data_IF_109819363917
#
_entry.id   IF_109819363917
#
_cell.length_a   1.000
_cell.length_b   1.000
_cell.length_c   1.000
_cell.angle_alpha   90.00
_cell.angle_beta   90.00
_cell.angle_gamma   90.00
#
_symmetry.space_group_name_H-M   'P 1'
#
loop_
_entity.id
_entity.type
_entity.pdbx_description
1 polymer ?
#
# COMPACT_ATOMS: atom_id res chain seq x y z
N UNK A 1 62.07 -31.39 -7.93
CA UNK A 1 61.24 -31.00 -8.55
C UNK A 1 60.31 -31.27 -8.38
N UNK A 2 59.52 -29.80 -8.28
CA UNK A 2 58.23 -29.57 -8.21
C UNK A 2 56.94 -29.90 -9.30
N UNK A 3 55.91 -30.52 -8.88
CA UNK A 3 54.73 -30.37 -9.68
C UNK A 3 53.56 -31.43 -8.71
N UNK A 4 52.12 -30.55 -7.73
CA UNK A 4 50.93 -29.88 -8.82
C UNK A 4 49.96 -30.41 -8.72
N UNK A 5 49.08 -30.44 -7.49
CA UNK A 5 47.26 -30.97 -7.55
C UNK A 5 46.88 -30.63 -8.81
N UNK A 6 46.27 -31.27 -9.65
CA UNK A 6 44.93 -31.22 -10.58
C UNK A 6 43.94 -30.47 -10.24
N UNK A 7 43.82 -29.11 -10.74
CA UNK A 7 42.95 -28.16 -10.85
C UNK A 7 41.46 -28.90 -11.14
N UNK A 8 40.43 -28.50 -10.20
CA UNK A 8 39.18 -28.84 -10.93
C UNK A 8 38.28 -27.21 -11.01
N UNK A 9 37.94 -27.43 -12.46
CA UNK A 9 37.70 -26.19 -13.68
C UNK A 9 36.22 -25.81 -13.47
N UNK A 10 35.61 -26.33 -12.43
CA UNK A 10 34.01 -25.37 -12.16
C UNK A 10 33.61 -24.96 -10.74
N UNK A 11 34.79 -23.41 -10.48
CA UNK A 11 34.15 -23.06 -9.36
C UNK A 11 33.09 -21.89 -9.98
N UNK A 12 32.38 -22.29 -9.36
CA UNK A 12 31.00 -20.91 -8.94
C UNK A 12 31.74 -19.89 -8.96
N UNK A 13 31.46 -18.62 -9.22
CA UNK A 13 31.76 -17.00 -9.28
C UNK A 13 30.71 -16.73 -7.98
N UNK A 14 32.01 -16.20 -6.92
CA UNK A 14 31.66 -15.66 -5.46
C UNK A 14 31.52 -14.00 -6.21
N UNK A 15 29.72 -13.41 -6.71
CA UNK A 15 29.82 -12.12 -6.30
C UNK A 15 30.24 -11.64 -5.13
N UNK A 16 30.96 -10.54 -5.20
CA UNK A 16 31.55 -9.47 -3.98
C UNK A 16 30.52 -8.81 -3.19
N UNK A 17 29.78 -8.87 -2.06
CA UNK A 17 29.23 -7.92 -1.40
C UNK A 17 29.79 -6.46 -1.84
N UNK A 18 29.60 -5.80 -2.44
CA UNK A 18 28.97 -3.92 -2.12
C UNK A 18 28.93 -3.89 -0.81
N UNK A 19 29.68 -3.38 0.32
CA UNK A 19 28.81 -2.68 1.41
C UNK A 19 28.70 -1.45 1.22
N UNK A 20 27.36 -1.23 0.94
CA UNK A 20 26.89 0.37 1.58
C UNK A 20 27.28 0.68 2.97
N UNK A 21 27.92 1.79 2.72
CA UNK A 21 28.69 1.83 4.47
C UNK A 21 27.26 2.47 5.39
N UNK A 22 27.63 2.31 6.44
CA UNK A 22 26.71 2.41 7.73
C UNK A 22 27.10 4.21 8.03
N UNK A 23 26.04 5.16 8.05
CA UNK A 23 26.36 6.49 8.40
C UNK A 23 27.24 5.83 10.46
N UNK A 24 28.32 6.01 10.44
CA UNK A 24 28.64 6.12 11.71
C UNK A 24 28.17 6.86 12.70
N UNK A 25 27.91 6.09 13.99
CA UNK A 25 27.56 6.99 14.88
C UNK A 25 28.79 7.85 15.67
N UNK A 26 28.90 9.04 15.88
CA UNK A 26 29.84 9.89 16.63
C UNK A 26 30.41 9.01 17.98
N UNK A 27 31.61 8.64 17.80
CA UNK A 27 31.75 8.18 19.25
C UNK A 27 31.94 8.54 20.21
N UNK A 28 31.80 8.56 21.60
CA UNK A 28 31.66 8.99 22.67
C UNK A 28 33.32 8.89 23.09
N UNK A 29 34.01 10.12 23.57
CA UNK A 29 35.61 10.22 23.77
C UNK A 29 35.53 8.86 25.20
N UNK A 30 36.59 7.75 25.72
CA UNK A 30 36.47 7.16 26.47
C UNK A 30 37.62 8.05 27.10
N UNK A 31 36.82 8.53 28.29
CA UNK A 31 37.68 8.78 29.71
C UNK A 31 39.13 8.29 30.12
N UNK A 32 39.82 8.93 30.39
CA UNK A 32 41.04 8.23 31.18
C UNK A 32 40.37 7.42 32.31
N UNK A 33 41.20 6.50 32.85
CA UNK A 33 41.22 5.63 33.93
C UNK A 33 41.65 6.45 35.17
N UNK A 34 41.11 6.72 35.56
CA UNK A 34 40.98 7.13 37.21
C UNK A 34 40.06 8.00 37.98
N UNK A 35 39.05 8.73 37.40
CA UNK A 35 38.15 9.75 37.64
C UNK A 35 37.04 8.57 38.73
N UNK A 36 36.66 8.88 40.24
CA UNK A 36 35.60 8.34 41.10
C UNK A 36 34.22 8.43 40.22
N UNK A 37 33.30 7.75 39.99
CA UNK A 37 31.77 7.35 39.48
C UNK A 37 31.68 8.97 40.24
N UNK A 38 30.76 9.97 39.49
CA UNK A 38 29.75 10.87 40.04
C UNK A 38 28.29 10.07 40.19
N UNK A 39 27.49 10.31 41.26
CA UNK A 39 25.66 10.27 41.13
C UNK A 39 25.37 10.40 39.45
N UNK A 40 25.04 9.46 38.77
CA UNK A 40 24.13 10.64 37.56
C UNK A 40 23.21 10.65 37.83
N UNK A 41 22.46 12.03 37.61
CA UNK A 41 21.38 12.15 37.49
C UNK A 41 20.95 11.87 36.17
N UNK A 42 19.68 10.97 36.57
CA UNK A 42 18.79 10.06 35.72
C UNK A 42 17.75 10.89 34.65
N UNK A 43 18.14 10.64 33.54
CA UNK A 43 17.15 11.87 32.58
C UNK A 43 15.72 10.97 33.17
N UNK A 44 14.34 11.65 32.82
CA UNK A 44 12.98 10.84 32.97
C UNK A 44 13.14 10.39 31.59
N UNK A 45 12.78 8.65 31.72
CA UNK A 45 12.13 8.48 30.32
C UNK A 45 10.48 8.77 30.14
N UNK A 46 10.53 9.30 28.66
CA UNK A 46 9.33 9.80 28.55
C UNK A 46 8.60 8.81 28.14
N UNK A 47 6.98 9.58 28.90
CA UNK A 47 6.34 8.49 28.78
C UNK A 47 5.83 7.63 27.09
N UNK A 48 5.38 6.27 27.46
CA UNK A 48 4.74 5.81 26.65
C UNK A 48 4.06 5.91 25.35
N UNK A 49 4.44 7.10 24.64
CA UNK A 49 3.23 6.97 23.52
C UNK A 49 2.16 6.64 23.35
N UNK A 50 0.66 6.24 23.06
CA UNK A 50 -0.09 5.30 23.19
C UNK A 50 0.06 4.92 21.47
N UNK A 51 -0.03 3.19 21.83
CA UNK A 51 0.09 3.22 19.91
C UNK A 51 -1.47 3.06 20.17
N UNK A 52 -1.65 4.37 18.93
CA UNK A 52 -2.68 4.46 18.41
C UNK A 52 -3.00 2.91 17.15
N UNK A 53 -4.25 2.63 17.54
CA UNK A 53 -4.58 1.09 17.03
C UNK A 53 -5.06 1.53 15.67
N UNK A 54 -3.77 1.82 14.59
CA UNK A 54 -3.40 1.99 13.10
C UNK A 54 -3.53 1.03 12.50
N UNK A 55 -4.84 0.64 11.21
CA UNK A 55 -5.13 -0.11 10.14
C UNK A 55 -4.22 0.42 9.29
N UNK A 56 -2.84 0.53 9.82
CA UNK A 56 -1.37 0.27 8.92
C UNK A 56 -0.56 -0.77 9.55
N UNK A 57 -0.30 -1.29 8.36
CA UNK A 57 0.81 -2.31 8.39
C UNK A 57 1.94 -2.39 9.52
N UNK A 58 2.50 -2.85 10.45
CA UNK A 58 2.98 -2.17 11.53
C UNK A 58 4.81 -2.18 10.83
N UNK A 59 5.22 -1.06 10.72
CA UNK A 59 6.40 -0.50 10.47
C UNK A 59 7.04 -0.71 11.86
N UNK A 60 8.17 -2.14 12.21
CA UNK A 60 8.88 -2.08 13.52
C UNK A 60 10.06 -1.81 12.96
N UNK A 61 10.70 -0.55 13.69
CA UNK A 61 11.93 0.03 13.78
C UNK A 61 12.65 -0.91 14.47
N UNK A 62 13.37 -1.95 13.60
CA UNK A 62 14.75 -2.99 14.01
C UNK A 62 14.94 -4.36 13.10
N UNK A 63 13.67 -4.60 12.84
CA UNK A 63 13.77 -6.29 12.16
C UNK A 63 13.56 -5.94 10.71
N UNK A 64 14.50 -6.10 9.36
CA UNK A 64 14.35 -5.72 8.61
C UNK A 64 12.92 -5.66 7.46
N UNK A 65 13.09 -5.22 6.71
CA UNK A 65 11.53 -4.80 5.67
C UNK A 65 11.36 -5.95 5.00
N UNK A 66 10.25 -6.89 5.49
CA UNK A 66 9.35 -7.65 5.09
C UNK A 66 8.75 -6.63 4.09
N UNK A 67 8.93 -6.62 2.74
CA UNK A 67 8.40 -5.73 1.33
C UNK A 67 6.81 -6.56 1.41
N UNK A 68 5.89 -5.84 1.70
CA UNK A 68 4.74 -5.91 1.45
C UNK A 68 4.61 -7.16 0.44
N UNK A 69 3.41 -7.94 0.30
CA UNK A 69 3.34 -8.68 -0.76
C UNK A 69 2.18 -7.86 -1.62
N UNK A 70 2.62 -7.45 -2.63
CA UNK A 70 1.76 -6.49 -3.46
C UNK A 70 0.39 -7.37 -4.46
N UNK A 71 -0.51 -7.14 -3.80
CA UNK A 71 -2.02 -7.45 -4.85
C UNK A 71 -1.47 -7.58 -6.23
N UNK A 72 -1.80 -8.98 -6.90
CA UNK A 72 -1.54 -8.86 -8.03
C UNK A 72 -2.61 -8.19 -8.87
N UNK A 73 -2.54 -8.01 -10.21
CA UNK A 73 -3.66 -7.44 -11.68
C UNK A 73 -5.03 -8.10 -11.01
N UNK A 74 -4.83 -9.58 -11.15
CA UNK A 74 -6.36 -10.54 -11.21
C UNK A 74 -7.04 -9.96 -9.30
N UNK A 75 -6.17 -9.95 -8.53
CA UNK A 75 -7.03 -9.25 -7.44
C UNK A 75 -7.70 -7.93 -6.93
N UNK A 76 -6.78 -7.07 -8.18
CA UNK A 76 -6.83 -5.69 -8.23
C UNK A 76 -8.50 -5.54 -8.67
N UNK A 77 -8.38 -6.41 -10.30
CA UNK A 77 -9.65 -6.27 -11.20
C UNK A 77 -10.74 -6.77 -9.77
N UNK A 78 -10.57 -8.32 -9.66
CA UNK A 78 -11.46 -8.72 -8.80
C UNK A 78 -11.99 -7.82 -7.67
N UNK A 79 -11.38 -7.35 -7.30
CA UNK A 79 -11.57 -6.39 -6.16
C UNK A 79 -12.59 -4.96 -6.71
N UNK A 80 -12.59 -4.70 -7.80
CA UNK A 80 -13.25 -3.63 -8.58
C UNK A 80 -14.71 -4.10 -9.09
N UNK A 81 -14.37 -5.38 -9.80
CA UNK A 81 -15.46 -6.20 -10.05
C UNK A 81 -16.55 -6.47 -9.01
N UNK A 82 -16.24 -7.04 -7.87
CA UNK A 82 -17.25 -6.91 -6.84
C UNK A 82 -17.73 -5.50 -6.17
N UNK A 83 -17.01 -4.07 -6.33
CA UNK A 83 -17.57 -3.23 -5.99
C UNK A 83 -18.64 -3.30 -7.10
N UNK A 84 -18.08 -2.95 -8.19
CA UNK A 84 -19.26 -2.93 -9.24
C UNK A 84 -20.71 -3.73 -9.43
N UNK A 85 -20.21 -4.61 -9.34
CA UNK A 85 -21.67 -5.87 -9.17
C UNK A 85 -22.82 -5.43 -7.74
N UNK A 86 -21.99 -5.03 -6.74
CA UNK A 86 -23.00 -4.92 -5.71
C UNK A 86 -23.55 -3.34 -5.96
N UNK A 87 -23.12 -2.11 -6.26
CA UNK A 87 -23.65 -1.15 -6.96
C UNK A 87 -24.80 -1.62 -9.07
N UNK A 88 -24.43 -2.41 -8.94
CA UNK A 88 -25.08 -2.57 -10.76
C UNK A 88 -26.30 -3.47 -10.13
N UNK A 89 -26.58 -4.03 -9.00
CA UNK A 89 -27.60 -5.02 -8.33
C UNK A 89 -28.67 -3.88 -7.79
N UNK A 90 -28.14 -3.07 -7.27
CA UNK A 90 -28.99 -2.02 -6.78
C UNK A 90 -29.43 -0.69 -8.05
N UNK A 91 -28.78 -0.01 -8.68
CA UNK A 91 -28.79 0.71 -9.64
C UNK A 91 -29.76 0.32 -10.91
N UNK A 92 -29.55 -1.00 -11.38
CA UNK A 92 -30.13 -1.30 -12.80
C UNK A 92 -31.20 -1.47 -12.52
N UNK A 93 -32.23 -2.57 -11.64
CA UNK A 93 -33.45 -2.42 -11.56
C UNK A 93 -34.14 -0.89 -11.31
N UNK A 94 -32.87 -0.26 -10.47
CA UNK A 94 -34.12 1.12 -10.44
C UNK A 94 -34.30 1.95 -11.97
N UNK A 95 -33.34 2.24 -12.33
CA UNK A 95 -32.92 2.85 -13.83
C UNK A 95 -34.14 2.13 -14.48
N UNK A 96 -34.01 0.78 -14.81
CA UNK A 96 -34.87 -0.22 -16.06
C UNK A 96 -36.20 0.20 -15.21
N UNK A 97 -36.68 -0.06 -14.34
CA UNK A 97 -37.85 0.16 -13.73
C UNK A 97 -38.73 1.09 -13.91
N UNK A 98 -37.68 2.33 -13.59
CA UNK A 98 -38.32 3.85 -13.84
C UNK A 98 -38.34 4.27 -15.10
N UNK A 99 -37.47 4.00 -16.07
CA UNK A 99 -37.12 3.91 -17.85
C UNK A 99 -39.07 3.44 -18.36
N UNK A 100 -38.83 1.90 -17.92
CA UNK A 100 -40.28 0.77 -18.54
C UNK A 100 -41.39 1.57 -17.97
N UNK A 101 -41.59 2.18 -16.46
CA UNK A 101 -42.79 2.50 -15.96
C UNK A 101 -43.11 4.20 -16.10
N UNK A 102 -42.52 4.53 -16.76
CA UNK A 102 -41.78 6.25 -17.35
C UNK A 102 -42.24 7.04 -15.53
N UNK A 103 -41.68 6.54 -14.68
CA UNK A 103 -40.90 7.20 -13.10
C UNK A 103 -39.84 7.69 -13.45
N UNK A 104 -39.58 8.73 -13.80
CA UNK A 104 -38.22 9.71 -13.50
C UNK A 104 -37.39 10.30 -12.18
N UNK A 105 -38.49 9.88 -11.00
CA UNK A 105 -38.05 9.81 -10.00
C UNK A 105 -37.15 7.99 -9.35
N UNK A 106 -37.84 7.55 -10.34
CA UNK A 106 -36.89 6.43 -9.61
C UNK A 106 -35.10 6.22 -10.42
N UNK A 107 -35.09 6.86 -11.69
CA UNK A 107 -33.78 6.99 -12.20
C UNK A 107 -33.30 8.19 -10.91
N UNK A 108 -33.71 8.74 -10.87
CA UNK A 108 -33.44 10.12 -9.80
C UNK A 108 -32.70 9.34 -8.47
N UNK A 109 -33.61 8.75 -7.95
CA UNK A 109 -33.27 7.62 -6.74
C UNK A 109 -32.05 6.82 -7.16
N UNK A 110 -31.80 6.56 -8.07
CA UNK A 110 -30.57 5.30 -8.68
C UNK A 110 -29.54 6.58 -8.94
N UNK A 111 -29.49 7.60 -9.25
CA UNK A 111 -28.83 8.72 -9.51
C UNK A 111 -27.96 8.67 -8.11
N UNK A 112 -29.10 9.29 -7.49
CA UNK A 112 -28.66 9.60 -5.87
C UNK A 112 -28.10 8.73 -4.96
N UNK A 113 -28.26 7.57 -4.65
CA UNK A 113 -27.73 6.47 -4.98
C UNK A 113 -26.46 5.71 -5.34
N UNK A 114 -26.11 6.41 -6.17
CA UNK A 114 -24.68 5.98 -7.10
C UNK A 114 -23.90 6.80 -6.36
N UNK A 115 -24.17 8.41 -6.25
CA UNK A 115 -23.21 9.33 -5.18
C UNK A 115 -23.22 9.32 -4.31
N UNK A 116 -24.24 8.66 -3.65
CA UNK A 116 -23.82 8.46 -1.66
C UNK A 116 -22.66 6.61 -1.78
N UNK A 117 -22.91 6.02 -3.05
CA UNK A 117 -22.42 4.95 -2.70
C UNK A 117 -20.81 5.00 -2.88
N UNK A 118 -20.32 5.96 -3.84
CA UNK A 118 -19.12 6.65 -4.50
C UNK A 118 -18.72 7.40 -3.14
N UNK A 119 -19.13 8.08 -2.56
CA UNK A 119 -18.37 8.99 -1.51
C UNK A 119 -18.50 7.59 -0.23
N UNK A 120 -19.05 7.04 -0.12
CA UNK A 120 -19.11 6.12 1.23
C UNK A 120 -17.94 5.52 0.66
N UNK A 121 -17.33 4.83 -0.79
CA UNK A 121 -16.42 4.12 -0.78
C UNK A 121 -14.99 4.89 -0.35
N UNK A 122 -15.27 5.71 -1.44
CA UNK A 122 -13.77 6.66 -1.00
C UNK A 122 -13.45 7.10 0.16
N UNK A 123 -14.80 7.15 1.44
CA UNK A 123 -14.28 7.39 2.50
C UNK A 123 -13.81 6.07 3.27
N UNK A 124 -14.50 5.13 2.71
CA UNK A 124 -14.11 3.82 3.44
C UNK A 124 -12.13 3.48 2.80
N UNK A 125 -12.49 3.40 2.09
CA UNK A 125 -10.82 3.58 1.13
C UNK A 125 -9.88 4.46 1.67
N UNK A 126 -9.63 5.65 2.28
CA UNK A 126 -9.67 6.82 2.92
C UNK A 126 -9.13 6.16 4.36
N UNK A 127 -9.87 5.54 4.78
CA UNK A 127 -10.00 5.23 6.34
C UNK A 127 -9.22 4.06 6.38
N UNK A 128 -9.49 2.98 5.55
CA UNK A 128 -9.38 1.77 6.09
C UNK A 128 -8.50 1.13 4.99
N UNK A 129 -8.30 1.82 3.86
CA UNK A 129 -7.69 1.51 3.06
C UNK A 129 -8.49 -0.25 1.87
N UNK A 130 -10.14 -0.24 2.52
CA UNK A 130 -10.56 -0.67 1.92
C UNK A 130 -11.97 -0.95 1.63
N UNK A 131 -12.22 -1.27 0.46
CA UNK A 131 -14.04 -1.07 -0.12
C UNK A 131 -14.52 -2.42 0.27
N UNK A 132 -15.44 -2.43 -0.14
CA UNK A 132 -16.19 -3.55 -0.05
C UNK A 132 -16.06 -4.82 -0.58
N UNK A 133 -15.45 -4.72 -1.88
CA UNK A 133 -14.73 -5.78 -2.70
C UNK A 133 -13.16 -5.94 -2.29
N UNK A 134 -12.65 -5.28 -1.62
CA UNK A 134 -11.28 -5.39 -1.56
C UNK A 134 -11.30 -5.83 -0.11
N UNK A 135 -12.15 -5.80 0.75
CA UNK A 135 -12.51 -6.36 1.94
C UNK A 135 -12.59 -8.11 1.34
N UNK A 136 -13.35 -8.17 0.46
CA UNK A 136 -13.53 -9.50 0.28
C UNK A 136 -12.24 -10.40 -0.41
N UNK A 137 -11.81 -9.60 -1.38
CA UNK A 137 -10.27 -10.28 -1.70
C UNK A 137 -9.71 -10.29 -1.27
N UNK A 138 -9.52 -9.30 -0.13
CA UNK A 138 -8.13 -9.49 1.16
C UNK A 138 -6.83 -8.67 0.73
N UNK A 139 -7.38 -7.57 -0.31
CA UNK A 139 -6.78 -6.30 -0.35
C UNK A 139 -6.57 -4.94 0.25
N UNK A 140 -5.57 -4.35 0.43
CA UNK A 140 -5.74 -3.28 1.26
C UNK A 140 -4.87 -2.17 0.66
N UNK A 141 -5.24 -0.91 0.20
CA UNK A 141 -4.69 0.45 -0.38
C UNK A 141 -3.52 1.36 0.67
N UNK A 142 -2.80 1.53 0.73
CA UNK A 142 -1.81 2.21 1.39
C UNK A 142 -1.20 3.20 0.79
N UNK A 143 -0.81 4.12 1.37
CA UNK A 143 0.42 5.19 1.30
C UNK A 143 2.12 4.27 1.42
N UNK A 144 2.48 4.26 -0.07
CA UNK A 144 3.91 4.02 0.20
C UNK A 144 4.62 3.80 1.21
N UNK A 145 4.72 5.10 1.77
CA UNK A 145 5.83 5.93 2.56
C UNK A 145 5.63 5.16 4.00
N UNK A 146 3.95 5.63 4.36
CA UNK A 146 3.81 5.49 5.79
C UNK A 146 3.40 3.77 6.14
N UNK A 147 2.75 3.46 5.01
CA UNK A 147 1.97 2.00 5.12
C UNK A 147 0.73 2.10 5.58
N UNK A 148 0.64 3.50 5.89
CA UNK A 148 -1.18 4.08 6.59
C UNK A 148 -1.98 4.02 5.74
N UNK A 149 -3.29 4.25 5.66
CA UNK A 149 -4.31 4.46 5.09
C UNK A 149 -3.85 5.55 4.23
N UNK A 150 -4.29 6.24 3.24
CA UNK A 150 -4.19 7.35 2.45
C UNK A 150 -4.97 8.35 2.84
N UNK A 151 -5.96 8.56 3.56
CA UNK A 151 -7.36 9.49 4.03
C UNK A 151 -8.15 9.64 3.08
N UNK A 152 -8.98 10.39 3.76
CA UNK A 152 -10.35 10.33 2.68
C UNK A 152 -9.95 11.15 1.20
N UNK A 153 -9.31 12.50 1.38
CA UNK A 153 -8.61 13.16 0.54
C UNK A 153 -8.14 12.97 -0.09
N UNK A 154 -6.48 12.09 -0.78
CA UNK A 154 -5.70 11.59 -1.25
C UNK A 154 -6.44 10.33 -2.02
N UNK A 155 -7.66 9.39 -0.99
CA UNK A 155 -8.39 8.56 -1.74
C UNK A 155 -9.26 8.78 -2.74
N UNK A 156 -9.76 10.43 -2.34
CA UNK A 156 -10.60 10.73 -3.76
C UNK A 156 -9.94 11.04 -4.78
N UNK A 157 -8.88 11.72 -4.86
CA UNK A 157 -7.58 12.39 -5.65
C UNK A 157 -7.17 11.44 -6.21
N UNK A 158 -7.17 10.02 -5.51
CA UNK A 158 -6.88 8.27 -6.51
C UNK A 158 -7.57 8.13 -7.34
N UNK A 159 -9.24 8.42 -7.08
CA UNK A 159 -10.37 8.08 -8.46
C UNK A 159 -10.26 9.03 -9.20
N UNK A 160 -10.23 10.66 -8.82
CA UNK A 160 -9.48 11.36 -10.51
C UNK A 160 -8.33 10.79 -10.96
N UNK A 161 -7.45 10.54 -10.21
CA UNK A 161 -5.99 10.09 -11.42
C UNK A 161 -6.06 8.88 -12.23
N UNK A 162 -7.46 8.01 -11.89
CA UNK A 162 -7.76 7.02 -12.43
C UNK A 162 -8.08 7.30 -13.55
N UNK A 163 -8.28 8.53 -14.14
CA UNK A 163 -8.63 9.05 -15.54
C UNK A 163 -7.53 9.09 -16.45
N UNK A 164 -6.23 9.08 -15.52
CA UNK A 164 -5.06 9.07 -16.40
C UNK A 164 -4.65 7.35 -16.94
N UNK A 165 -5.24 7.01 -16.22
CA UNK A 165 -5.33 4.81 -16.75
C UNK A 165 -5.55 5.06 -17.79
N UNK A 166 -6.85 5.48 -18.17
CA UNK A 166 -7.77 5.50 -19.59
C UNK A 166 -7.04 6.37 -20.66
N UNK A 167 -6.37 7.11 -20.23
CA UNK A 167 -5.97 7.71 -21.39
C UNK A 167 -5.04 7.01 -22.56
N UNK A 168 -4.04 5.98 -21.94
CA UNK A 168 -3.43 5.30 -22.78
C UNK A 168 -3.81 3.74 -23.30
N UNK A 169 -4.98 3.85 -23.68
CA UNK A 169 -5.69 2.72 -23.96
C UNK A 169 -6.12 1.74 -22.96
N UNK A 170 -6.49 2.53 -21.79
CA UNK A 170 -6.98 1.78 -20.48
C UNK A 170 -5.45 0.67 -20.13
N UNK A 171 -4.30 0.88 -20.74
CA UNK A 171 -2.59 0.83 -20.39
C UNK A 171 -2.48 0.57 -19.05
N UNK A 172 -3.00 2.02 -17.95
CA UNK A 172 -2.84 1.80 -16.77
C UNK A 172 -3.17 1.24 -15.69
N UNK A 173 -4.83 0.27 -16.05
CA UNK A 173 -5.08 -0.20 -15.48
C UNK A 173 -4.75 -2.40 -16.04
N UNK A 174 -4.04 -2.24 -16.76
CA UNK A 174 -3.25 -2.93 -16.87
C UNK A 174 -1.70 -3.28 -16.78
N UNK A 175 -0.90 -2.01 -16.52
CA UNK A 175 0.29 -2.05 -15.80
C UNK A 175 0.20 -2.58 -14.49
N UNK A 176 -0.68 -2.84 -13.48
CA UNK A 176 0.09 -3.73 -12.54
C UNK A 176 0.58 -5.31 -12.94
N UNK A 177 -0.26 -5.82 -14.00
CA UNK A 177 0.11 -6.69 -14.32
C UNK A 177 1.87 -6.98 -14.84
N UNK A 178 2.70 -6.20 -14.95
CA UNK A 178 4.41 -5.91 -15.15
C UNK A 178 5.00 -5.44 -14.06
N UNK A 179 3.82 -4.20 -13.35
CA UNK A 179 5.00 -3.22 -12.65
C UNK A 179 5.48 -3.59 -11.21
N UNK A 180 6.62 -3.57 -10.99
CA UNK A 180 7.78 -4.09 -9.95
C UNK A 180 6.69 -4.02 -8.99
N UNK A 181 5.55 -2.98 -8.75
CA UNK A 181 4.75 -2.98 -7.47
C UNK A 181 3.66 -3.06 -7.42
N UNK A 182 2.95 -3.20 -8.81
CA UNK A 182 2.30 -4.02 -9.24
C UNK A 182 1.10 -2.27 -9.20
N UNK A 183 1.67 -1.24 -9.69
CA UNK A 183 1.26 0.07 -9.09
C UNK A 183 0.22 0.47 -10.85
N UNK A 184 -0.63 1.08 -10.25
CA UNK A 184 -1.28 1.44 -11.88
C UNK A 184 -0.88 3.18 -12.05
N UNK A 185 -0.85 3.88 -13.04
CA UNK A 185 -0.39 5.00 -13.05
C UNK A 185 -1.02 6.19 -11.80
N UNK A 186 -2.63 6.36 -11.51
CA UNK A 186 -3.18 6.83 -10.31
C UNK A 186 -2.05 6.15 -9.30
N UNK A 187 -2.29 4.85 -8.87
CA UNK A 187 -1.31 4.51 -7.91
C UNK A 187 0.30 5.56 -7.47
N UNK A 188 0.77 5.61 -8.66
CA UNK A 188 2.17 6.13 -8.76
C UNK A 188 1.92 8.09 -8.45
N UNK A 189 0.87 8.51 -9.27
CA UNK A 189 0.79 9.85 -8.81
C UNK A 189 0.27 10.36 -7.27
N UNK A 190 0.10 9.32 -7.12
CA UNK A 190 -0.97 9.32 -5.49
C UNK A 190 0.19 8.56 -4.44
N UNK A 191 1.37 8.19 -4.77
CA UNK A 191 2.30 7.50 -3.84
C UNK A 191 1.84 6.37 -3.05
N UNK A 192 0.80 5.43 -3.70
CA UNK A 192 -0.19 4.53 -2.89
C UNK A 192 0.37 3.33 -3.37
N UNK A 193 0.16 2.22 -3.05
CA UNK A 193 0.50 0.68 -2.60
C UNK A 193 -0.90 0.21 -2.56
N UNK A 194 -1.18 -1.38 -3.21
CA UNK A 194 -2.19 -2.62 -3.30
C UNK A 194 -1.40 -3.75 -2.57
N UNK A 195 -1.74 -4.20 -1.44
CA UNK A 195 -1.10 -5.29 -0.24
C UNK A 195 -2.12 -5.98 -0.58
N UNK A 196 -1.81 -7.53 0.08
CA UNK A 196 -2.96 -8.41 -0.04
C UNK A 196 -2.31 -8.69 1.86
N UNK A 197 -3.80 -8.86 1.89
CA UNK A 197 -4.20 -8.71 3.62
C UNK A 197 -4.37 -10.39 4.02
N UNK A 198 -4.10 -10.97 2.99
CA UNK A 198 -4.63 -12.65 3.41
C UNK A 198 -3.42 -13.38 2.15
#
# INVERSE_FOLDING_TARGET
>A
MSFGSPQNPYGQPQDPQQGYGQPQQPGYPQAPQGVPPQPGYGYPQAPPVPQQAGYGYPQQPGYGYQQPQYANWGQRFLSRLIDTILYMVVYLPLVLIGAKANIPALSLVGFLFMIAFLIYQVIQEGKTGQTIGKKVVGTRTLKEETGQPLGGGMAFVRQLAHFIDGLPCYLGYLWPAWDSKRQTFADKVCGSIVIRTK
#
